data_IF_901494585915
#
_entry.id   IF_901494585915
#
_cell.length_a   1.000
_cell.length_b   1.000
_cell.length_c   1.000
_cell.angle_alpha   90.00
_cell.angle_beta   90.00
_cell.angle_gamma   90.00
#
_symmetry.space_group_name_H-M   'P 1'
#
loop_
_entity.id
_entity.type
_entity.pdbx_description
1 polymer ?
#
# COMPACT_ATOMS: atom_id res chain seq x y z
N UNK A 1 26.95 21.87 25.25
CA UNK A 1 27.47 21.24 23.88
C UNK A 1 27.53 19.51 24.54
N UNK A 2 26.70 19.25 23.45
CA UNK A 2 26.53 17.82 23.50
C UNK A 2 25.23 17.48 22.07
N UNK A 3 25.93 16.97 21.12
CA UNK A 3 25.49 17.00 19.93
C UNK A 3 24.37 15.82 20.28
N UNK A 4 23.29 15.68 18.94
CA UNK A 4 23.06 14.24 18.67
C UNK A 4 22.85 14.34 17.21
N UNK A 5 24.36 13.76 16.47
CA UNK A 5 24.16 12.54 15.26
C UNK A 5 23.14 11.53 15.54
N UNK A 6 22.08 10.80 15.10
CA UNK A 6 21.52 9.65 14.93
C UNK A 6 20.94 9.65 13.43
N UNK A 7 21.99 9.44 12.77
CA UNK A 7 21.47 8.83 11.73
C UNK A 7 21.93 7.14 11.99
N UNK A 8 20.77 6.26 12.21
CA UNK A 8 21.00 4.69 12.23
C UNK A 8 21.40 4.39 11.12
N UNK A 9 22.48 3.60 11.11
CA UNK A 9 23.10 2.96 10.21
C UNK A 9 22.53 1.56 10.14
N UNK A 10 22.45 1.10 8.76
CA UNK A 10 21.56 -0.18 8.79
C UNK A 10 22.69 -1.02 9.20
N UNK A 11 21.83 -1.92 10.31
CA UNK A 11 22.66 -3.05 11.28
C UNK A 11 22.20 -3.98 10.02
N UNK A 12 23.66 -4.71 10.15
CA UNK A 12 23.41 -6.38 9.55
C UNK A 12 22.72 -7.30 10.08
N UNK A 13 21.23 -7.37 9.90
CA UNK A 13 21.15 -9.09 10.50
C UNK A 13 21.83 -10.18 10.26
N UNK A 14 21.89 -11.22 10.99
CA UNK A 14 22.53 -12.56 10.87
C UNK A 14 21.08 -13.66 11.23
N UNK A 15 21.13 -14.81 10.10
CA UNK A 15 20.35 -15.59 9.75
C UNK A 15 20.49 -16.72 11.10
N UNK A 16 19.30 -17.58 11.56
CA UNK A 16 19.25 -18.82 11.93
C UNK A 16 20.41 -19.05 12.22
N UNK A 17 21.21 -19.56 11.09
CA UNK A 17 22.27 -20.24 10.92
C UNK A 17 23.89 -19.32 10.93
N UNK A 18 23.87 -17.86 11.21
CA UNK A 18 24.57 -17.29 11.55
C UNK A 18 25.16 -15.87 10.27
N UNK A 19 24.85 -16.45 9.19
CA UNK A 19 25.63 -15.80 8.02
C UNK A 19 24.65 -14.71 8.04
N UNK A 20 25.93 -13.63 7.72
CA UNK A 20 25.69 -12.10 7.36
C UNK A 20 24.17 -12.43 6.14
N UNK A 21 23.39 -11.55 6.46
CA UNK A 21 22.40 -11.15 5.58
C UNK A 21 22.26 -9.94 5.22
N UNK A 22 22.40 -9.28 3.99
CA UNK A 22 22.40 -7.80 3.96
C UNK A 22 20.29 -7.56 3.66
N UNK A 23 20.03 -8.67 4.33
CA UNK A 23 18.12 -8.29 4.27
C UNK A 23 18.03 -8.14 6.24
N UNK A 24 17.44 -6.58 6.01
CA UNK A 24 16.70 -6.50 7.02
C UNK A 24 15.67 -7.05 7.55
N UNK A 25 14.80 -6.69 8.59
CA UNK A 25 13.96 -7.67 9.33
C UNK A 25 12.64 -7.68 7.62
N UNK A 26 12.45 -7.06 6.76
CA UNK A 26 11.84 -6.50 5.62
C UNK A 26 12.34 -6.99 4.14
N UNK A 27 12.20 -8.11 3.86
CA UNK A 27 13.19 -8.87 2.46
C UNK A 27 12.63 -7.61 1.39
N UNK A 28 13.67 -7.58 0.21
CA UNK A 28 13.40 -7.19 -1.17
C UNK A 28 13.36 -8.04 -1.69
N UNK A 29 12.62 -8.28 -3.09
CA UNK A 29 11.85 -9.77 -3.28
C UNK A 29 11.87 -9.00 -4.95
N UNK A 30 12.79 -9.53 -5.72
CA UNK A 30 12.33 -9.36 -7.75
C UNK A 30 11.39 -10.57 -7.61
N UNK A 31 10.44 -9.69 -7.90
CA UNK A 31 9.21 -10.49 -8.86
C UNK A 31 9.18 -10.93 -9.71
N UNK A 32 9.79 -10.65 -11.06
CA UNK A 32 9.65 -10.01 -12.22
C UNK A 32 9.84 -11.53 -12.95
N UNK A 33 10.31 -12.64 -12.24
CA UNK A 33 10.73 -14.05 -12.57
C UNK A 33 9.56 -15.18 -12.24
N UNK A 34 8.67 -14.45 -11.37
CA UNK A 34 7.18 -15.40 -11.40
C UNK A 34 6.68 -15.68 -12.89
N UNK A 35 6.51 -16.29 -13.10
CA UNK A 35 5.35 -16.75 -14.22
C UNK A 35 3.72 -17.91 -13.53
N UNK A 36 3.26 -17.19 -13.32
CA UNK A 36 1.69 -17.51 -13.64
C UNK A 36 0.99 -18.71 -14.23
N UNK A 37 0.58 -19.99 -13.23
CA UNK A 37 0.53 -21.13 -14.08
C UNK A 37 1.42 -22.34 -14.16
N UNK A 38 2.77 -22.45 -13.95
CA UNK A 38 4.00 -23.12 -13.69
C UNK A 38 3.74 -23.65 -12.39
N UNK A 39 4.01 -24.69 -12.46
CA UNK A 39 4.17 -25.57 -10.78
C UNK A 39 5.35 -24.72 -9.90
N UNK A 40 4.96 -24.70 -8.88
CA UNK A 40 5.99 -24.40 -7.60
C UNK A 40 7.53 -24.50 -7.46
N UNK A 41 7.62 -26.53 -7.98
CA UNK A 41 8.95 -26.35 -8.18
C UNK A 41 9.27 -26.26 -9.68
N UNK A 42 8.93 -25.51 -10.06
CA UNK A 42 9.56 -24.69 -11.50
C UNK A 42 10.45 -24.30 -11.23
N UNK A 43 11.91 -24.25 -12.21
CA UNK A 43 13.07 -23.40 -11.74
C UNK A 43 12.64 -21.75 -11.77
N UNK A 44 12.10 -21.32 -12.36
CA UNK A 44 11.24 -19.90 -12.48
C UNK A 44 10.75 -19.66 -10.75
N UNK A 45 9.77 -20.79 -10.61
CA UNK A 45 9.10 -20.51 -9.45
C UNK A 45 9.16 -20.62 -7.59
N UNK A 46 10.18 -21.95 -8.06
CA UNK A 46 10.78 -22.64 -6.50
C UNK A 46 11.29 -21.21 -5.76
N UNK A 47 12.30 -20.90 -6.21
CA UNK A 47 12.82 -19.65 -4.90
C UNK A 47 11.88 -18.30 -4.44
N UNK A 48 11.53 -18.00 -5.21
CA UNK A 48 10.34 -17.14 -5.26
C UNK A 48 9.44 -17.02 -4.40
N UNK A 49 8.51 -18.53 -4.37
CA UNK A 49 7.65 -19.31 -3.39
C UNK A 49 8.42 -18.98 -2.53
N UNK A 50 9.55 -19.41 -1.72
CA UNK A 50 10.26 -19.97 -0.89
C UNK A 50 10.18 -18.64 -0.16
N UNK A 51 11.05 -17.37 -1.10
CA UNK A 51 10.97 -16.37 -0.33
C UNK A 51 9.55 -15.31 -0.11
N UNK A 52 8.73 -15.46 -0.39
CA UNK A 52 7.46 -15.09 -0.76
C UNK A 52 6.58 -15.85 0.77
N UNK A 53 6.64 -17.26 1.10
CA UNK A 53 6.22 -17.88 1.89
C UNK A 53 7.15 -17.49 3.14
N UNK A 54 8.80 -17.07 3.50
CA UNK A 54 9.39 -16.90 4.06
C UNK A 54 9.05 -15.23 4.38
N UNK A 55 9.15 -13.99 3.72
CA UNK A 55 8.60 -13.32 4.39
C UNK A 55 7.20 -12.76 4.77
N UNK A 56 6.48 -13.76 4.57
CA UNK A 56 4.67 -13.59 4.91
C UNK A 56 4.93 -13.70 6.23
N UNK A 57 5.35 -15.39 6.65
CA UNK A 57 5.36 -15.79 8.03
C UNK A 57 6.16 -15.35 9.04
N UNK A 58 7.49 -14.18 8.32
CA UNK A 58 8.40 -13.31 9.02
C UNK A 58 7.74 -12.45 9.65
N UNK A 59 7.51 -11.37 8.25
CA UNK A 59 7.40 -9.96 8.66
C UNK A 59 5.83 -9.35 8.06
N UNK A 60 5.65 -10.62 7.70
CA UNK A 60 3.55 -10.02 6.82
C UNK A 60 4.07 -9.74 5.75
N UNK A 61 5.34 -8.54 5.64
CA UNK A 61 5.49 -7.56 4.34
C UNK A 61 7.00 -7.98 3.92
N UNK A 62 6.90 -7.32 2.66
CA UNK A 62 8.09 -7.33 1.63
C UNK A 62 8.17 -6.18 0.66
N UNK A 63 9.17 -6.07 0.13
CA UNK A 63 9.23 -4.89 -0.64
C UNK A 63 9.67 -5.44 -2.05
N UNK A 64 8.42 -5.46 -3.05
CA UNK A 64 8.66 -5.75 -4.23
C UNK A 64 9.39 -4.79 -5.26
N UNK A 65 10.35 -5.89 -6.27
CA UNK A 65 11.09 -4.80 -7.14
C UNK A 65 10.81 -5.84 -8.39
N UNK A 66 11.03 -5.42 -9.36
CA UNK A 66 10.46 -5.96 -10.83
C UNK A 66 8.73 -6.38 -10.82
N UNK A 67 8.03 -6.13 -10.24
CA UNK A 67 6.72 -6.19 -10.49
C UNK A 67 6.04 -5.44 -11.54
N UNK A 68 6.86 -4.71 -12.46
CA UNK A 68 6.70 -4.70 -13.90
C UNK A 68 5.28 -3.33 -14.02
N UNK A 69 5.10 -2.34 -13.03
CA UNK A 69 4.30 -1.39 -12.58
C UNK A 69 5.27 -0.28 -13.54
N UNK A 70 4.70 0.69 -14.73
CA UNK A 70 5.49 1.87 -15.42
C UNK A 70 5.98 2.23 -14.55
N UNK A 71 7.52 2.73 -14.51
CA UNK A 71 7.52 4.20 -13.84
C UNK A 71 7.00 5.71 -13.81
N UNK A 72 7.14 5.85 -15.33
CA UNK A 72 6.42 7.24 -15.60
C UNK A 72 4.60 7.37 -15.04
N UNK A 73 4.11 6.15 -14.83
CA UNK A 73 2.80 6.15 -14.35
C UNK A 73 2.25 6.20 -12.82
N UNK A 74 3.56 5.50 -12.37
CA UNK A 74 3.59 5.85 -11.10
C UNK A 74 4.35 7.60 -10.26
N UNK A 75 5.08 7.85 -11.13
CA UNK A 75 5.72 9.38 -11.63
C UNK A 75 3.95 10.24 -11.51
N UNK A 76 3.08 9.63 -12.76
CA UNK A 76 2.02 10.48 -13.37
C UNK A 76 1.44 10.64 -11.87
N UNK A 77 0.87 9.38 -11.11
CA UNK A 77 -0.33 8.95 -10.47
C UNK A 77 0.38 10.09 -8.90
N UNK A 78 1.87 9.91 -8.43
CA UNK A 78 2.08 10.85 -7.08
C UNK A 78 2.10 12.02 -7.35
N UNK A 79 2.64 12.24 -8.75
CA UNK A 79 2.28 14.09 -9.21
C UNK A 79 0.87 14.45 -9.14
N UNK A 80 -0.41 14.16 -9.34
CA UNK A 80 -1.70 14.01 -9.58
C UNK A 80 -1.94 14.50 -8.36
N UNK A 81 -1.88 13.06 -7.61
CA UNK A 81 -2.21 13.44 -5.64
C UNK A 81 -1.35 14.69 -5.20
N UNK A 82 -0.31 14.78 -5.63
CA UNK A 82 0.81 16.28 -5.21
C UNK A 82 0.01 17.44 -5.42
N UNK A 83 -0.39 17.45 -6.59
CA UNK A 83 -1.45 18.77 -7.07
C UNK A 83 -2.50 19.12 -6.68
N UNK A 84 -3.26 17.94 -6.77
CA UNK A 84 -4.54 17.79 -5.61
C UNK A 84 -4.48 18.26 -4.68
N UNK A 85 -4.08 17.81 -3.81
CA UNK A 85 -3.42 18.24 -2.24
C UNK A 85 -3.32 19.69 -1.94
N UNK A 86 -2.41 20.03 -2.70
CA UNK A 86 -1.97 21.74 -2.68
C UNK A 86 -3.34 22.29 -3.16
N UNK A 87 -4.09 22.28 -3.29
CA UNK A 87 -5.21 22.54 -4.09
C UNK A 87 -5.80 23.62 -2.74
N UNK A 88 -7.16 24.33 -2.59
CA UNK A 88 -7.39 25.15 -1.42
C UNK A 88 -8.54 23.98 -0.98
N UNK A 89 -8.85 24.41 0.30
CA UNK A 89 -9.76 23.65 0.98
C UNK A 89 -11.17 23.17 0.12
N UNK A 90 -11.58 24.75 -0.62
CA UNK A 90 -12.83 24.39 -1.12
C UNK A 90 -12.81 24.02 -2.44
N UNK A 91 -11.61 23.49 -2.97
CA UNK A 91 -11.21 23.19 -4.17
C UNK A 91 -11.69 21.33 -4.03
N UNK A 92 -10.90 21.27 -2.95
CA UNK A 92 -10.74 19.83 -2.23
C UNK A 92 -11.86 19.46 -1.76
N UNK A 93 -12.61 20.12 -1.37
CA UNK A 93 -13.72 19.96 -0.86
C UNK A 93 -15.16 19.69 -1.51
N UNK A 94 -14.91 20.38 -2.60
CA UNK A 94 -15.79 19.65 -4.24
C UNK A 94 -16.25 18.32 -4.24
N UNK A 95 -14.83 17.56 -4.26
CA UNK A 95 -15.30 15.95 -4.17
C UNK A 95 -15.19 15.28 -2.43
N UNK A 96 -15.92 16.42 -1.56
CA UNK A 96 -15.84 15.31 -0.23
C UNK A 96 -17.00 14.59 -0.22
N UNK A 97 -16.52 13.04 0.52
CA UNK A 97 -17.57 12.16 0.72
C UNK A 97 -16.36 11.25 1.72
N UNK A 98 -17.50 10.33 2.74
CA UNK A 98 -16.98 9.78 3.98
C UNK A 98 -15.91 8.18 3.39
N UNK A 99 -16.91 8.01 1.89
CA UNK A 99 -16.83 6.58 1.14
C UNK A 99 -15.40 6.76 0.45
N UNK A 100 -16.01 7.09 -0.80
CA UNK A 100 -14.98 7.47 -2.20
C UNK A 100 -15.54 9.07 -2.58
N UNK A 101 -14.03 9.83 -1.94
CA UNK A 101 -13.87 10.95 -2.71
C UNK A 101 -12.95 11.53 -1.45
N UNK A 102 -13.02 12.78 -0.72
CA UNK A 102 -11.64 13.50 -0.08
C UNK A 102 -12.17 13.62 1.51
N UNK A 103 -11.52 13.26 2.29
CA UNK A 103 -11.43 13.55 3.56
C UNK A 103 -10.37 14.47 4.02
N UNK A 104 -11.10 15.51 4.93
CA UNK A 104 -9.95 16.68 5.06
C UNK A 104 -9.29 16.13 6.67
N UNK A 105 -8.11 16.75 6.73
CA UNK A 105 -7.73 16.55 8.42
C UNK A 105 -8.56 16.59 9.51
N UNK A 106 -9.01 15.68 10.43
CA UNK A 106 -9.49 15.51 11.38
C UNK A 106 -11.15 15.48 10.86
N UNK A 107 -11.37 15.01 9.32
CA UNK A 107 -12.75 14.58 8.78
C UNK A 107 -13.48 13.33 9.41
N UNK A 108 -12.22 12.38 9.43
CA UNK A 108 -13.17 11.07 10.54
C UNK A 108 -12.39 10.94 11.67
N UNK A 109 -12.93 10.48 12.69
CA UNK A 109 -12.37 10.41 14.16
C UNK A 109 -13.32 8.82 14.01
N UNK A 110 -12.59 7.86 13.46
CA UNK A 110 -12.08 6.06 13.91
C UNK A 110 -11.07 5.94 14.53
N UNK A 111 -10.86 5.11 15.47
CA UNK A 111 -9.90 4.75 16.76
C UNK A 111 -8.80 3.66 15.84
N UNK A 112 -8.92 3.44 14.44
CA UNK A 112 -7.97 2.75 13.90
C UNK A 112 -7.78 3.38 12.35
N UNK A 113 -8.47 4.24 12.01
CA UNK A 113 -8.21 4.83 10.90
C UNK A 113 -9.26 6.43 10.73
N UNK A 114 -8.50 7.08 11.62
CA UNK A 114 -8.57 8.40 12.17
C UNK A 114 -7.58 9.38 11.08
N UNK A 115 -8.57 10.38 10.22
CA UNK A 115 -7.60 11.34 9.46
C UNK A 115 -7.43 12.59 9.98
N UNK A 116 -6.61 12.65 11.55
CA UNK A 116 -6.39 13.23 12.30
C UNK A 116 -5.65 13.64 12.32
N UNK A 117 -4.63 13.61 11.11
CA UNK A 117 -3.00 13.95 11.30
C UNK A 117 -3.51 13.74 9.22
N UNK A 118 -3.68 13.45 8.59
CA UNK A 118 -3.87 13.12 7.38
C UNK A 118 -4.91 13.48 6.44
N UNK A 119 -4.68 13.82 5.49
CA UNK A 119 -5.69 13.88 4.39
C UNK A 119 -5.83 12.84 3.63
N UNK A 120 -7.21 12.69 3.01
CA UNK A 120 -7.10 11.25 2.64
C UNK A 120 -7.82 11.77 0.96
N UNK A 121 -7.86 11.30 -0.29
CA UNK A 121 -8.70 10.70 -1.36
C UNK A 121 -8.34 9.43 -1.36
N UNK A 122 -9.84 8.87 -1.80
CA UNK A 122 -9.89 7.51 -2.16
C UNK A 122 -11.06 6.89 -3.65
N UNK A 123 -10.84 5.88 -4.20
CA UNK A 123 -12.05 5.78 -5.12
C UNK A 123 -11.90 3.72 -4.96
N UNK A 124 -12.93 3.50 -4.95
CA UNK A 124 -13.03 2.02 -5.31
C UNK A 124 -12.85 1.51 -7.16
N UNK A 125 -13.83 0.13 -7.08
CA UNK A 125 -12.91 -0.02 -8.63
C UNK A 125 -14.05 0.90 -9.38
N UNK A 126 -13.42 1.09 -10.53
CA UNK A 126 -13.44 1.71 -11.87
C UNK A 126 -13.65 1.68 -12.82
N UNK A 127 -14.41 0.17 -13.34
CA UNK A 127 -14.82 -0.90 -13.71
C UNK A 127 -15.81 -1.87 -13.48
N UNK A 128 -16.50 -2.38 -13.95
CA UNK A 128 -17.07 -3.71 -13.97
C UNK A 128 -18.55 -3.30 -12.42
N UNK A 129 -19.17 -1.99 -12.20
CA UNK A 129 -19.55 -2.25 -11.25
C UNK A 129 -20.72 -1.79 -11.75
N UNK A 130 -21.79 -2.59 -11.77
CA UNK A 130 -23.31 -2.54 -11.76
C UNK A 130 -24.08 -2.04 -10.51
N UNK A 131 -24.02 -0.89 -10.07
CA UNK A 131 -24.96 -0.01 -8.91
C UNK A 131 -26.31 -0.90 -8.80
N UNK A 132 -26.86 -1.65 -10.22
CA UNK A 132 -27.95 -2.23 -9.47
C UNK A 132 -28.08 -3.43 -9.09
N UNK A 133 -26.87 -4.03 -9.11
CA UNK A 133 -27.03 -5.62 -8.80
C UNK A 133 -26.79 -5.22 -6.99
N UNK A 134 -27.54 -6.73 -6.55
CA UNK A 134 -27.98 -6.79 -4.89
C UNK A 134 -26.59 -6.78 -3.83
N UNK A 135 -25.59 -7.48 -4.52
CA UNK A 135 -23.89 -7.78 -3.91
C UNK A 135 -23.60 -6.31 -3.84
N UNK A 136 -23.48 -5.52 -4.28
CA UNK A 136 -23.10 -3.81 -4.47
C UNK A 136 -23.94 -2.64 -3.68
N UNK A 137 -25.17 -3.07 -3.85
CA UNK A 137 -26.36 -2.01 -3.03
C UNK A 137 -25.98 -2.41 -1.58
N UNK A 138 -25.85 -3.71 -0.96
CA UNK A 138 -26.23 -4.25 0.68
C UNK A 138 -24.54 -3.90 1.07
N UNK A 139 -23.54 -3.48 0.43
CA UNK A 139 -21.89 -3.05 0.82
C UNK A 139 -22.12 -2.17 1.93
N UNK A 140 -22.00 -2.26 2.93
CA UNK A 140 -21.80 -0.89 4.16
C UNK A 140 -20.55 -0.40 3.73
N UNK A 141 -19.17 -0.96 2.93
CA UNK A 141 -18.23 -0.65 2.39
C UNK A 141 -17.45 0.27 0.97
N UNK A 142 -18.57 -0.34 0.31
CA UNK A 142 -18.65 -0.70 -1.71
C UNK A 142 -20.05 0.06 -1.93
N UNK A 143 -19.85 0.49 -3.14
CA UNK A 143 -20.99 0.78 -4.21
C UNK A 143 -21.28 2.04 -4.15
N UNK A 144 -20.62 3.32 -3.67
CA UNK A 144 -20.49 4.06 -3.68
C UNK A 144 -20.17 4.76 -5.07
N UNK A 145 -20.35 6.48 -5.95
CA UNK A 145 -20.25 6.76 -7.00
C UNK A 145 -18.63 7.33 -6.61
N UNK A 146 -17.74 7.27 -7.37
CA UNK A 146 -16.03 7.75 -6.81
C UNK A 146 -16.15 9.26 -7.34
N UNK A 147 -15.74 10.08 -6.76
CA UNK A 147 -16.08 11.12 -6.65
C UNK A 147 -14.45 11.67 -6.84
N UNK A 148 -14.57 12.33 -8.26
CA UNK A 148 -13.08 13.06 -8.80
C UNK A 148 -12.54 14.18 -9.27
N UNK A 149 -11.68 14.79 -8.38
CA UNK A 149 -11.02 15.79 -8.55
C UNK A 149 -11.04 16.26 -10.19
N UNK A 150 -11.67 17.64 -10.03
CA UNK A 150 -11.19 18.31 -11.62
C UNK A 150 -10.09 18.82 -12.01
N UNK A 151 -9.28 19.05 -10.95
CA UNK A 151 -7.81 19.59 -10.96
C UNK A 151 -7.05 18.85 -10.02
N UNK A 152 -6.02 17.78 -10.66
CA UNK A 152 -5.59 18.74 -11.96
C UNK A 152 -6.32 18.14 -12.93
N UNK A 153 -6.99 18.41 -14.30
CA UNK A 153 -7.77 17.92 -15.12
C UNK A 153 -7.08 16.37 -15.54
N UNK A 154 -6.05 16.15 -15.38
CA UNK A 154 -5.67 14.90 -16.07
C UNK A 154 -5.80 13.73 -14.76
N UNK A 155 -5.96 14.11 -13.48
CA UNK A 155 -6.81 13.14 -11.91
C UNK A 155 -7.01 11.83 -12.39
N UNK A 156 -8.71 12.11 -13.10
CA UNK A 156 -9.45 10.79 -13.13
C UNK A 156 -8.55 9.87 -14.04
N UNK A 157 -8.37 10.63 -15.30
CA UNK A 157 -7.83 9.27 -16.05
C UNK A 157 -6.18 8.96 -15.67
N UNK A 158 -5.56 9.24 -15.16
CA UNK A 158 -4.34 9.23 -14.33
C UNK A 158 -4.81 8.11 -13.38
N UNK A 159 -5.08 8.45 -12.29
CA UNK A 159 -5.88 7.71 -11.35
C UNK A 159 -6.42 5.86 -11.69
N UNK A 160 -7.28 6.26 -12.67
CA UNK A 160 -7.85 5.04 -13.38
C UNK A 160 -6.96 4.25 -14.28
N UNK A 161 -6.10 4.38 -14.64
CA UNK A 161 -5.09 3.79 -15.31
C UNK A 161 -4.49 3.28 -13.93
N UNK A 162 -3.77 3.94 -12.75
CA UNK A 162 -3.11 3.64 -11.95
C UNK A 162 -3.88 2.38 -11.23
N UNK A 163 -4.83 2.86 -10.58
CA UNK A 163 -6.22 1.38 -10.01
C UNK A 163 -5.75 0.28 -10.66
N UNK A 164 -5.64 0.27 -12.08
CA UNK A 164 -5.94 -1.01 -13.20
C UNK A 164 -4.79 -1.57 -13.05
N UNK A 165 -3.39 -0.98 -13.07
CA UNK A 165 -2.29 -1.44 -12.67
C UNK A 165 -2.07 -2.18 -11.19
N UNK A 166 -2.38 -1.32 -10.66
CA UNK A 166 -2.64 -1.84 -9.32
C UNK A 166 -3.12 -3.10 -8.97
N UNK A 167 -4.36 -3.17 -9.28
CA UNK A 167 -5.27 -4.35 -9.80
C UNK A 167 -4.63 -5.43 -10.40
N UNK A 168 -4.09 -5.53 -11.72
CA UNK A 168 -3.28 -6.36 -12.11
C UNK A 168 -2.32 -6.76 -11.61
N UNK A 169 -1.01 -6.05 -10.80
CA UNK A 169 -0.48 -6.51 -9.75
C UNK A 169 -0.66 -7.53 -8.79
N UNK A 170 -2.05 -7.11 -7.75
CA UNK A 170 -3.09 -7.37 -6.73
C UNK A 170 -3.09 -8.70 -7.17
N UNK A 171 -3.98 -9.44 -8.71
CA UNK A 171 -4.19 -10.36 -9.03
C UNK A 171 -2.81 -11.62 -9.75
N UNK A 172 -1.35 -10.82 -9.71
CA UNK A 172 -0.69 -11.44 -9.73
C UNK A 172 0.25 -11.99 -8.57
N UNK A 173 0.11 -10.91 -7.35
CA UNK A 173 0.66 -11.30 -6.20
C UNK A 173 -0.11 -12.34 -5.52
N UNK A 174 -1.73 -12.02 -5.84
CA UNK A 174 -2.46 -13.24 -5.43
C UNK A 174 -2.17 -14.52 -5.84
N UNK A 175 -2.05 -14.48 -7.46
CA UNK A 175 -1.72 -15.93 -8.08
C UNK A 175 -0.11 -16.46 -7.15
N UNK A 176 0.74 -15.47 -7.10
CA UNK A 176 2.01 -16.08 -6.45
C UNK A 176 1.90 -16.77 -5.20
N UNK A 177 1.24 -15.86 -4.20
CA UNK A 177 0.96 -16.49 -2.56
C UNK A 177 -0.13 -17.24 -2.94
N UNK A 178 -0.72 -17.64 -3.64
CA UNK A 178 -1.27 -19.52 -4.04
C UNK A 178 -0.74 -20.27 -3.96
N UNK A 179 0.38 -19.90 -5.01
CA UNK A 179 1.81 -21.06 -5.88
C UNK A 179 2.80 -21.42 -4.37
N UNK A 180 2.73 -20.26 -3.73
CA UNK A 180 3.94 -20.26 -2.81
C UNK A 180 3.41 -21.39 -1.58
N UNK A 181 1.83 -21.11 -1.34
CA UNK A 181 1.05 -22.31 -0.40
C UNK A 181 0.90 -23.55 -0.68
N UNK A 182 1.21 -23.59 -2.00
CA UNK A 182 0.68 -25.12 -2.39
C UNK A 182 -0.47 -25.51 -2.79
N UNK A 183 -1.32 -24.35 -3.25
CA UNK A 183 -2.47 -24.02 -3.64
C UNK A 183 -2.65 -23.95 -5.56
N UNK A 184 -3.61 -24.16 -6.20
CA UNK A 184 -3.28 -23.93 -7.70
C UNK A 184 -3.52 -22.13 -7.53
N UNK A 185 -2.91 -21.96 -8.72
CA UNK A 185 -2.39 -20.41 -9.21
C UNK A 185 -4.01 -19.77 -8.95
N UNK A 186 -4.75 -20.54 -9.13
CA UNK A 186 -6.14 -19.90 -9.60
C UNK A 186 -7.12 -19.36 -8.27
N UNK A 187 -6.31 -20.00 -7.27
CA UNK A 187 -7.44 -19.83 -5.73
C UNK A 187 -7.88 -18.78 -5.88
N UNK A 188 -7.24 -17.77 -6.14
CA UNK A 188 -8.49 -16.35 -5.27
C UNK A 188 -8.77 -15.64 -6.71
N UNK A 189 -9.12 -16.31 -7.90
CA UNK A 189 -9.55 -15.74 -8.90
C UNK A 189 -11.42 -15.64 -8.95
N UNK A 190 -12.02 -16.32 -8.22
CA UNK A 190 -13.61 -16.66 -7.66
C UNK A 190 -13.84 -16.06 -6.44
N UNK A 191 -12.50 -15.75 -5.87
CA UNK A 191 -13.09 -14.51 -4.70
C UNK A 191 -12.46 -13.03 -5.25
N UNK A 192 -12.21 -12.62 -5.75
CA UNK A 192 -11.63 -11.66 -6.59
C UNK A 192 -12.52 -11.39 -7.88
N UNK A 193 -13.45 -12.32 -8.31
CA UNK A 193 -14.07 -11.74 -9.20
C UNK A 193 -15.04 -10.48 -9.28
N UNK A 194 -15.70 -10.09 -8.29
CA UNK A 194 -16.31 -9.23 -7.34
C UNK A 194 -15.58 -8.56 -6.38
N UNK A 195 -14.40 -8.48 -6.05
CA UNK A 195 -13.27 -7.58 -5.55
C UNK A 195 -13.99 -6.21 -5.38
N UNK A 196 -13.61 -5.16 -4.08
CA UNK A 196 -14.06 -4.22 -4.18
C UNK A 196 -13.04 -3.30 -3.17
N UNK A 197 -11.68 -3.59 -3.94
CA UNK A 197 -10.35 -2.78 -3.62
C UNK A 197 -10.54 -1.06 -3.38
N UNK A 198 -10.11 -0.57 -2.80
CA UNK A 198 -10.39 0.84 -2.64
C UNK A 198 -8.39 1.28 -2.62
N UNK A 199 -8.55 2.57 -3.66
CA UNK A 199 -7.08 2.99 -4.10
C UNK A 199 -7.28 3.93 -3.16
N UNK A 200 -6.08 4.03 -2.23
CA UNK A 200 -6.38 5.31 -1.40
C UNK A 200 -4.83 5.93 -1.53
N UNK A 201 -5.29 7.60 -1.82
CA UNK A 201 -4.12 8.17 -1.46
C UNK A 201 -4.07 9.49 0.10
N UNK A 202 -3.15 9.04 0.43
CA UNK A 202 -2.48 9.79 2.04
C UNK A 202 -2.07 11.22 1.44
N UNK A 203 -2.28 12.43 2.09
CA UNK A 203 -1.70 12.93 2.43
C UNK A 203 -0.95 13.05 4.13
N UNK A 204 0.00 13.33 4.26
CA UNK A 204 0.69 13.36 5.46
C UNK A 204 1.41 15.07 5.24
N UNK A 205 0.65 15.99 6.18
CA UNK A 205 1.95 17.61 6.21
C UNK A 205 2.54 17.37 6.93
N UNK A 206 3.62 18.75 6.80
CA UNK A 206 4.86 18.50 7.37
C UNK A 206 4.74 18.66 8.58
N UNK A 207 5.77 18.35 9.83
CA UNK A 207 5.64 18.33 11.41
C UNK A 207 6.15 19.71 11.33
N UNK A 208 5.31 20.64 11.99
CA UNK A 208 5.52 21.79 12.35
C UNK A 208 5.54 22.02 13.72
N UNK A 209 5.57 21.11 14.92
CA UNK A 209 6.08 21.09 15.99
C UNK A 209 6.10 19.53 16.30
N UNK A 210 6.72 19.68 18.08
CA UNK A 210 6.99 18.20 17.76
C UNK A 210 5.93 17.49 18.75
N UNK A 211 5.60 15.82 18.11
CA UNK A 211 4.52 15.27 18.40
C UNK A 211 4.00 15.63 20.18
N UNK A 212 2.76 15.26 20.41
CA UNK A 212 2.64 15.27 21.70
C UNK A 212 2.94 13.63 22.31
N UNK A 213 3.09 13.58 23.46
CA UNK A 213 3.14 11.92 23.90
C UNK A 213 1.78 11.23 23.73
N UNK A 214 2.75 10.25 22.70
CA UNK A 214 2.01 8.81 22.13
C UNK A 214 0.84 9.77 20.70
N UNK A 215 1.21 10.68 20.23
CA UNK A 215 0.74 11.50 18.78
C UNK A 215 1.35 9.86 18.30
N UNK A 216 0.46 9.59 17.21
CA UNK A 216 1.06 8.99 16.19
C UNK A 216 -0.04 9.35 14.90
N UNK A 217 0.48 9.77 13.86
CA UNK A 217 0.26 10.22 12.39
C UNK A 217 -1.29 8.69 11.96
N UNK A 218 -0.68 7.36 12.23
CA UNK A 218 -1.27 6.19 12.13
C UNK A 218 -1.08 5.56 13.24
N UNK A 219 -1.78 4.89 14.14
CA UNK A 219 -1.93 4.37 15.12
C UNK A 219 -1.26 2.75 14.42
N UNK A 220 -1.16 1.85 15.50
CA UNK A 220 -0.84 0.55 14.92
C UNK A 220 -2.04 -0.37 14.62
N UNK A 221 -2.11 -0.58 13.73
CA UNK A 221 -3.39 -1.71 13.14
C UNK A 221 -2.64 -2.73 11.68
N UNK A 222 -3.54 -3.49 11.57
CA UNK A 222 -3.48 -4.53 10.57
C UNK A 222 -4.92 -3.98 9.55
N UNK A 223 -4.46 -4.41 8.05
CA UNK A 223 -5.37 -4.02 7.40
C UNK A 223 -6.36 -5.50 7.49
N UNK A 224 -7.39 -4.58 7.14
CA UNK A 224 -8.64 -5.56 7.09
C UNK A 224 -9.05 -6.40 5.27
N UNK A 225 -7.60 -6.24 4.17
CA UNK A 225 -7.71 -7.08 3.35
C UNK A 225 -6.78 -8.11 3.14
N UNK A 226 -7.59 -8.54 1.86
CA UNK A 226 -6.27 -9.89 1.63
C UNK A 226 -4.94 -9.02 1.01
N UNK A 227 -4.43 -8.54 0.74
CA UNK A 227 -3.19 -7.91 0.33
C UNK A 227 -4.06 -6.17 0.40
N UNK A 228 -2.44 -5.67 0.56
CA UNK A 228 -2.19 -4.45 0.32
C UNK A 228 -0.83 -3.89 -0.29
N UNK A 229 -1.07 -3.21 -1.25
CA UNK A 229 0.16 -2.64 -2.32
C UNK A 229 0.20 -1.48 -1.58
N UNK A 230 1.52 -0.97 -1.23
CA UNK A 230 2.14 0.37 -0.77
C UNK A 230 2.99 0.90 -1.60
N UNK A 231 3.04 2.25 -2.21
CA UNK A 231 3.97 3.16 -2.87
C UNK A 231 4.40 4.20 -2.26
N UNK A 232 5.33 4.45 -1.44
CA UNK A 232 5.64 5.38 -1.09
C UNK A 232 6.13 6.46 -2.05
N UNK A 233 5.88 8.14 -1.41
CA UNK A 233 6.40 9.65 -1.75
C UNK A 233 7.26 10.12 -0.97
N UNK A 234 7.91 9.97 -0.88
CA UNK A 234 9.09 10.47 0.42
C UNK A 234 9.56 11.69 -0.35
N UNK A 235 10.04 12.79 -0.02
CA UNK A 235 11.27 13.82 -0.89
C UNK A 235 12.57 12.93 -0.05
N UNK A 236 13.47 12.90 -1.43
CA UNK A 236 14.45 12.68 -0.90
C UNK A 236 15.42 12.71 0.26
N UNK A 237 16.06 11.89 0.25
CA UNK A 237 16.74 12.65 2.25
C UNK A 237 16.01 12.16 3.20
N UNK A 238 14.53 12.03 3.37
CA UNK A 238 13.74 12.19 4.58
C UNK A 238 13.31 10.51 4.92
N UNK A 239 13.55 10.06 6.17
CA UNK A 239 13.20 8.71 6.61
C UNK A 239 11.55 8.17 6.44
N UNK A 240 11.48 7.09 5.71
CA UNK A 240 10.13 6.41 5.50
C UNK A 240 9.25 6.93 7.05
N UNK A 241 8.07 6.88 7.25
CA UNK A 241 7.22 7.68 7.86
C UNK A 241 6.16 5.79 8.15
N UNK A 242 6.60 4.77 7.84
CA UNK A 242 6.27 3.73 7.41
C UNK A 242 7.30 2.78 8.58
N UNK A 243 6.21 2.36 9.69
CA UNK A 243 6.97 0.75 10.43
C UNK A 243 5.64 -0.13 10.25
N UNK A 244 6.80 -1.54 10.89
CA UNK A 244 6.42 -2.50 10.68
C UNK A 244 6.91 -3.08 12.00
N UNK A 245 6.02 -4.15 12.77
CA UNK A 245 5.84 -5.17 13.84
C UNK A 245 6.89 -6.10 13.76
N UNK A 246 8.08 -5.81 14.93
CA UNK A 246 9.01 -7.14 14.97
C UNK A 246 8.15 -7.97 15.68
N UNK A 247 7.58 -9.09 15.40
CA UNK A 247 6.30 -9.77 16.06
C UNK A 247 7.71 -10.79 16.93
N UNK A 248 8.67 -10.94 16.69
CA UNK A 248 9.87 -11.85 17.79
C UNK A 248 10.11 -10.70 18.80
N UNK A 249 10.71 -9.12 18.64
CA UNK A 249 11.31 -8.45 19.49
C UNK A 249 10.40 -7.48 19.92
N UNK A 250 9.29 -7.69 19.42
CA UNK A 250 8.14 -6.52 19.91
C UNK A 250 9.08 -5.38 19.77
N UNK A 251 10.00 -4.72 18.89
CA UNK A 251 10.25 -3.66 17.98
C UNK A 251 9.44 -3.04 17.01
N UNK A 252 9.45 -1.92 16.51
CA UNK A 252 8.77 -1.23 15.36
C UNK A 252 10.20 -1.26 14.56
N UNK A 253 10.34 -1.41 13.39
CA UNK A 253 11.32 -1.65 12.53
C UNK A 253 10.83 -0.86 11.02
N UNK A 254 11.71 0.71 10.81
CA UNK A 254 11.04 1.30 9.50
C UNK A 254 11.82 0.17 8.32
N UNK A 255 10.40 0.66 7.40
CA UNK A 255 10.46 -0.25 5.92
C UNK A 255 12.07 0.93 5.39
N UNK A 256 12.59 0.61 5.14
CA UNK A 256 14.17 0.12 3.95
C UNK A 256 12.93 1.33 2.90
N UNK A 257 14.21 2.31 2.14
CA UNK A 257 14.17 2.94 0.73
C UNK A 257 14.19 1.92 -0.15
#
# INVERSE_FOLDING_TARGET
MNSPEKYHTVQKGRDLQGRETTQGYVPVIDISGFVPGQPRESPANLSLCDEVDAAFRQAGFFIATGHGVPPELLASAKRVCREFFSLSPGEKGAVAHPKKGFIPVGGCQNQVRSTSLHEKWSCGRVDGIDPSTEYYQNSVYFGEPNLWPQRPHDFEPTMTRYYKEMEALTLRLLSLTATALRLPHTFFDDKMDRHVTNLVALRYPPQVREPAPGEMRARPHTDPTALTVLAHDKEPGEPSGLEVLHDTMGSWEPIPD
#
